data_IF_094601236803
#
_entry.id   IF_094601236803
#
_cell.length_a   1.000
_cell.length_b   1.000
_cell.length_c   1.000
_cell.angle_alpha   90.00
_cell.angle_beta   90.00
_cell.angle_gamma   90.00
#
_symmetry.space_group_name_H-M   'P 1'
#
loop_
_entity.id
_entity.type
_entity.pdbx_description
1 polymer ?
#
# COMPACT_ATOMS: atom_id res chain seq x y z
N UNK A 1 23.16 -7.51 41.35
CA UNK A 1 22.25 -6.79 40.41
C UNK A 1 20.37 -6.49 40.87
N UNK A 2 20.37 -5.07 41.59
CA UNK A 2 18.81 -5.09 41.55
C UNK A 2 17.97 -5.37 40.21
N UNK A 3 16.83 -5.71 40.25
CA UNK A 3 16.26 -5.96 39.32
C UNK A 3 15.37 -4.09 39.35
N UNK A 4 15.20 -3.72 37.87
CA UNK A 4 14.34 -2.72 38.08
C UNK A 4 12.91 -2.46 38.61
N UNK A 5 12.72 -1.31 39.26
CA UNK A 5 11.31 -1.85 40.02
C UNK A 5 10.19 -1.80 38.95
N UNK A 6 9.25 -1.96 39.72
CA UNK A 6 8.36 -2.49 38.37
C UNK A 6 7.00 -1.87 38.05
N UNK A 7 7.98 -0.76 37.25
CA UNK A 7 7.34 0.09 36.32
C UNK A 7 6.42 -0.37 35.60
N UNK A 8 4.66 0.00 35.62
CA UNK A 8 3.80 -1.05 34.82
C UNK A 8 4.36 -0.46 33.61
N UNK A 9 4.38 -1.65 32.43
CA UNK A 9 4.43 -1.01 31.31
C UNK A 9 3.28 -0.80 30.87
N UNK A 10 3.53 0.90 30.07
CA UNK A 10 2.37 1.36 29.35
C UNK A 10 1.21 0.57 28.66
N UNK A 11 0.18 0.85 28.88
CA UNK A 11 -0.50 0.25 27.95
C UNK A 11 -0.67 0.78 26.40
N UNK A 12 -0.29 0.16 25.52
CA UNK A 12 -0.27 0.38 24.18
C UNK A 12 -1.55 0.35 23.22
N UNK A 13 -1.54 1.63 22.28
CA UNK A 13 -2.86 1.57 22.23
C UNK A 13 -2.93 1.68 20.32
N UNK A 14 -1.73 2.36 19.75
CA UNK A 14 -0.83 2.61 18.87
C UNK A 14 -0.16 1.66 17.98
N UNK A 15 -1.25 0.55 17.77
CA UNK A 15 -0.66 -0.47 16.74
C UNK A 15 -1.14 0.01 15.39
N UNK A 16 -1.61 0.36 15.36
CA UNK A 16 -1.49 1.27 13.35
C UNK A 16 -0.25 2.25 13.46
N UNK A 17 0.18 3.20 14.14
CA UNK A 17 1.61 3.11 13.86
C UNK A 17 2.47 2.50 13.68
N UNK A 18 2.46 1.80 14.62
CA UNK A 18 3.57 1.21 14.51
C UNK A 18 3.05 -0.37 15.75
N UNK A 19 4.10 -1.75 15.70
CA UNK A 19 4.03 -2.69 16.53
C UNK A 19 4.94 -3.46 16.44
N UNK A 20 5.28 -3.85 18.20
CA UNK A 20 6.68 -4.82 17.99
C UNK A 20 7.07 -5.92 17.06
N UNK A 21 8.14 -6.73 16.46
CA UNK A 21 8.15 -7.60 15.76
C UNK A 21 8.05 -8.63 16.19
N UNK A 22 7.42 -9.79 15.61
CA UNK A 22 7.25 -10.81 16.54
C UNK A 22 8.40 -11.64 16.11
N UNK A 23 8.56 -12.24 17.67
CA UNK A 23 9.97 -13.01 17.87
C UNK A 23 10.75 -14.04 16.24
N UNK A 24 9.56 -14.96 15.84
CA UNK A 24 9.89 -15.26 15.16
C UNK A 24 10.70 -14.55 13.68
N UNK A 25 10.08 -13.99 13.54
CA UNK A 25 10.35 -12.71 12.62
C UNK A 25 11.63 -11.94 12.70
N UNK A 26 11.92 -11.82 14.04
CA UNK A 26 13.31 -11.21 14.45
C UNK A 26 14.41 -12.15 14.53
N UNK A 27 14.23 -13.74 14.70
CA UNK A 27 15.10 -14.39 14.51
C UNK A 27 15.53 -14.83 13.44
N UNK A 28 14.29 -15.26 12.20
CA UNK A 28 14.33 -15.19 10.76
C UNK A 28 15.35 -14.00 10.24
N UNK A 29 15.58 -12.99 10.86
CA UNK A 29 16.01 -11.89 9.89
C UNK A 29 17.49 -11.76 10.53
N UNK A 30 17.78 -12.30 11.92
CA UNK A 30 19.18 -12.35 12.58
C UNK A 30 20.66 -12.87 11.29
N UNK A 31 20.10 -13.85 10.77
CA UNK A 31 21.47 -14.38 9.76
C UNK A 31 21.33 -13.16 9.00
N UNK A 32 20.45 -12.46 8.19
CA UNK A 32 20.90 -11.92 7.34
C UNK A 32 21.34 -10.04 8.00
N UNK A 33 21.56 -9.89 8.86
CA UNK A 33 21.94 -9.07 9.51
C UNK A 33 24.29 -9.07 9.79
N UNK A 34 24.67 -10.09 9.50
CA UNK A 34 25.65 -10.44 9.84
C UNK A 34 26.38 -11.62 8.84
N UNK A 35 25.92 -12.10 9.13
CA UNK A 35 26.74 -13.66 8.30
C UNK A 35 26.48 -14.31 6.93
N UNK A 36 25.24 -14.08 6.65
CA UNK A 36 24.50 -13.95 5.17
C UNK A 36 24.27 -12.93 4.75
N UNK A 37 25.16 -12.33 4.15
CA UNK A 37 24.97 -11.00 3.35
C UNK A 37 24.93 -11.03 1.82
N UNK A 38 24.95 -10.27 0.86
CA UNK A 38 25.42 -10.57 -0.24
C UNK A 38 24.26 -9.21 -1.25
N UNK A 39 24.95 -9.31 -2.46
CA UNK A 39 23.97 -8.78 -3.41
C UNK A 39 23.33 -8.99 -4.32
N UNK A 40 21.54 -9.65 -3.89
CA UNK A 40 20.67 -10.51 -4.85
C UNK A 40 20.77 -10.39 -6.71
N UNK A 41 21.59 -9.59 -7.17
CA UNK A 41 21.87 -8.95 -8.42
C UNK A 41 23.34 -10.00 -8.92
N UNK A 42 23.92 -9.95 -7.60
CA UNK A 42 25.41 -10.57 -8.73
C UNK A 42 25.40 -12.13 -9.38
N UNK A 43 26.38 -12.87 -9.17
CA UNK A 43 26.51 -14.04 -9.78
C UNK A 43 27.15 -15.33 -8.98
N UNK A 44 27.91 -15.20 -8.17
CA UNK A 44 28.90 -15.37 -7.62
C UNK A 44 27.74 -16.36 -6.56
N UNK A 45 28.25 -17.50 -5.52
CA UNK A 45 27.38 -18.19 -4.77
C UNK A 45 26.60 -17.11 -3.72
N UNK A 46 27.94 -16.14 -3.09
CA UNK A 46 27.10 -15.47 -1.79
C UNK A 46 25.97 -14.95 -2.47
N UNK A 47 25.83 -14.20 -3.90
CA UNK A 47 24.74 -13.20 -3.90
C UNK A 47 23.71 -14.81 -4.67
N UNK A 48 23.89 -15.49 -5.12
CA UNK A 48 22.81 -16.25 -5.20
C UNK A 48 22.37 -16.96 -4.00
N UNK A 49 22.70 -17.15 -2.57
CA UNK A 49 22.25 -17.69 -1.49
C UNK A 49 21.04 -16.25 -1.15
N UNK A 50 21.97 -15.01 -1.14
CA UNK A 50 21.19 -14.14 -0.74
C UNK A 50 20.05 -13.95 -1.88
N UNK A 51 20.27 -14.26 -3.15
CA UNK A 51 18.71 -14.36 -4.33
C UNK A 51 17.59 -15.36 -3.71
N UNK A 52 18.40 -16.32 -3.74
CA UNK A 52 17.60 -17.54 -3.32
C UNK A 52 16.57 -17.24 -1.84
N UNK A 53 17.37 -16.48 -0.69
CA UNK A 53 16.61 -16.34 0.54
C UNK A 53 15.21 -14.99 -0.06
N UNK A 54 15.89 -13.67 -1.00
CA UNK A 54 14.58 -12.81 -1.18
C UNK A 54 13.63 -13.61 -2.22
N UNK A 55 13.83 -14.79 -2.72
CA UNK A 55 12.71 -14.97 -3.92
C UNK A 55 12.02 -15.88 -3.37
N UNK A 56 12.59 -17.19 -2.21
CA UNK A 56 11.81 -17.69 -1.22
C UNK A 56 10.98 -16.81 -0.05
N UNK A 57 11.35 -15.96 0.16
CA UNK A 57 10.28 -14.67 0.89
C UNK A 57 9.41 -14.37 -0.02
N UNK A 58 9.45 -13.54 -1.17
CA UNK A 58 8.53 -13.57 -1.85
C UNK A 58 7.53 -14.45 -2.24
N UNK A 59 7.97 -15.94 -2.23
CA UNK A 59 6.99 -16.92 -2.74
C UNK A 59 6.13 -17.08 -1.59
N UNK A 60 6.35 -16.76 -0.67
CA UNK A 60 6.03 -17.18 1.17
C UNK A 60 4.55 -15.74 0.68
N UNK A 61 5.44 -14.39 0.99
CA UNK A 61 4.04 -13.79 0.96
C UNK A 61 3.12 -13.76 -0.29
N UNK A 62 3.58 -13.59 -1.86
CA UNK A 62 2.72 -14.27 -2.71
C UNK A 62 1.63 -15.31 -2.59
N UNK A 63 1.96 -16.49 -1.91
CA UNK A 63 0.96 -17.34 -1.29
C UNK A 63 0.23 -17.05 -0.22
N UNK A 64 0.44 -16.49 0.78
CA UNK A 64 -0.40 -15.56 1.35
C UNK A 64 -1.13 -14.77 0.92
N UNK A 65 -1.24 -14.26 -0.31
CA UNK A 65 -2.02 -13.06 -0.97
C UNK A 65 -3.06 -13.80 -2.14
N UNK A 66 -2.50 -14.85 -2.34
CA UNK A 66 -2.98 -15.64 -3.54
C UNK A 66 -2.89 -15.04 -5.22
N UNK A 67 -1.62 -14.88 -4.96
CA UNK A 67 -0.93 -14.12 -6.27
C UNK A 67 0.38 -14.33 -6.86
N UNK A 68 0.62 -14.58 -7.55
CA UNK A 68 1.89 -14.96 -8.28
C UNK A 68 3.43 -14.28 -7.50
N UNK A 69 4.47 -14.46 -7.28
CA UNK A 69 5.46 -13.88 -6.65
C UNK A 69 5.88 -12.97 -8.06
N UNK A 70 5.97 -12.88 -9.24
CA UNK A 70 5.66 -11.80 -9.87
C UNK A 70 4.32 -10.76 -9.83
N UNK A 71 4.07 -10.40 -8.60
CA UNK A 71 3.02 -9.58 -8.93
C UNK A 71 3.43 -8.78 -7.42
N UNK A 72 4.50 -9.60 -6.34
CA UNK A 72 4.78 -9.12 -5.16
C UNK A 72 6.09 -8.02 -5.59
N UNK A 73 5.89 -6.44 -4.94
CA UNK A 73 6.97 -5.82 -5.05
C UNK A 73 7.56 -5.37 -3.23
N UNK A 74 8.94 -5.47 -2.83
CA UNK A 74 9.07 -5.02 -2.11
C UNK A 74 9.57 -3.44 -1.83
N UNK A 75 9.10 -3.21 -0.89
CA UNK A 75 9.54 -1.36 -0.87
C UNK A 75 10.06 -1.45 0.84
N UNK A 76 10.90 -0.47 0.92
CA UNK A 76 11.16 0.32 2.40
C UNK A 76 9.97 0.61 3.67
N UNK A 77 8.26 0.53 3.11
CA UNK A 77 7.68 0.71 3.53
C UNK A 77 6.28 1.34 2.81
N UNK A 78 4.98 1.37 3.89
CA UNK A 78 4.01 1.64 2.93
C UNK A 78 3.62 3.03 2.28
N UNK A 79 4.23 4.15 2.45
CA UNK A 79 4.69 5.10 2.23
C UNK A 79 5.60 5.18 0.34
N UNK A 80 6.58 4.25 0.58
CA UNK A 80 7.00 4.19 -1.04
C UNK A 80 5.80 2.66 -1.34
N UNK A 81 5.26 1.81 -0.93
CA UNK A 81 4.28 1.03 -2.09
C UNK A 81 3.46 2.47 -2.35
N UNK A 82 2.33 2.87 -1.60
CA UNK A 82 1.53 3.96 -2.28
C UNK A 82 1.88 4.84 -2.99
N UNK A 83 2.99 5.28 -2.92
CA UNK A 83 3.71 6.29 -4.20
C UNK A 83 3.87 5.66 -5.27
N UNK A 84 4.39 4.45 -5.48
CA UNK A 84 5.02 2.91 -6.96
C UNK A 84 3.52 3.14 -7.21
N UNK A 85 2.49 2.58 -6.61
CA UNK A 85 1.01 2.14 -6.81
C UNK A 85 0.58 3.94 -7.41
N UNK A 86 0.34 4.34 -7.25
CA UNK A 86 -0.44 6.04 -7.64
C UNK A 86 -0.18 6.74 -8.37
N UNK A 87 1.37 7.11 -8.10
CA UNK A 87 2.23 7.65 -8.85
C UNK A 87 2.79 6.44 -10.77
N UNK A 88 3.00 5.65 -9.88
CA UNK A 88 3.37 4.42 -11.40
C UNK A 88 2.36 3.98 -12.07
N UNK A 89 0.98 3.79 -11.64
CA UNK A 89 -0.18 3.99 -12.64
C UNK A 89 -0.74 5.27 -13.77
N UNK A 90 0.03 6.26 -12.65
CA UNK A 90 -0.84 7.27 -13.01
C UNK A 90 -0.18 7.91 -14.86
N UNK A 91 1.00 7.27 -14.41
CA UNK A 91 2.65 7.82 -15.41
C UNK A 91 2.19 6.76 -16.34
N UNK A 92 1.96 5.15 -16.14
CA UNK A 92 1.79 4.16 -16.99
C UNK A 92 1.03 4.36 -17.99
N UNK A 93 -0.35 5.12 -17.37
CA UNK A 93 -1.78 5.75 -18.45
C UNK A 93 -1.34 6.18 -18.90
N UNK A 94 -0.55 7.98 -18.46
CA UNK A 94 -0.35 8.64 -19.99
C UNK A 94 0.71 8.89 -20.39
N UNK A 95 1.16 7.42 -20.09
CA UNK A 95 2.69 6.95 -21.41
C UNK A 95 1.84 6.16 -22.69
N UNK A 96 1.13 5.82 -21.99
CA UNK A 96 0.10 4.89 -23.02
C UNK A 96 -1.03 5.71 -23.50
N UNK A 97 -1.62 6.70 -23.44
CA UNK A 97 -2.65 7.47 -23.70
C UNK A 97 -3.85 7.23 -23.23
N UNK A 98 -3.85 5.94 -21.99
CA UNK A 98 -5.24 5.36 -21.86
C UNK A 98 -6.19 6.29 -20.80
N UNK A 99 -5.52 7.46 -20.18
CA UNK A 99 -6.33 8.42 -19.28
C UNK A 99 -5.27 9.26 -17.97
N UNK A 100 -6.10 9.74 -17.34
CA UNK A 100 -5.21 10.84 -16.69
C UNK A 100 -6.12 11.34 -15.14
N UNK A 101 -7.66 10.33 -15.43
CA UNK A 101 -8.22 10.81 -14.17
C UNK A 101 -7.68 9.91 -12.70
N UNK A 102 -7.67 10.46 -11.94
CA UNK A 102 -7.35 10.08 -10.24
C UNK A 102 -8.70 10.30 -9.82
N UNK A 103 -8.86 9.15 -8.74
CA UNK A 103 -10.20 9.31 -7.92
C UNK A 103 -9.50 8.53 -6.37
N UNK A 104 -10.20 9.58 -5.08
CA UNK A 104 -9.62 9.05 -4.14
C UNK A 104 -10.07 9.73 -3.06
N UNK A 105 -9.97 9.25 -1.90
CA UNK A 105 -11.23 10.10 -0.97
C UNK A 105 -10.61 11.26 -0.26
N UNK A 106 -10.94 11.94 0.48
CA UNK A 106 -10.73 13.30 1.30
C UNK A 106 -10.16 12.78 2.73
N UNK A 107 -10.39 11.44 2.71
CA UNK A 107 -9.66 10.43 4.03
C UNK A 107 -8.61 9.15 4.35
N UNK A 108 -7.88 9.62 2.88
CA UNK A 108 -6.66 8.54 2.71
C UNK A 108 -5.59 9.35 3.90
N UNK A 109 -4.64 8.08 3.99
CA UNK A 109 -3.88 9.04 4.31
C UNK A 109 -2.38 9.59 3.36
N UNK A 110 -1.61 10.23 4.23
CA UNK A 110 -1.02 11.34 3.22
C UNK A 110 0.06 10.95 2.57
N UNK A 111 0.46 9.66 2.54
CA UNK A 111 1.35 9.17 1.55
C UNK A 111 0.16 8.94 0.02
N UNK A 112 -1.08 8.45 -0.11
CA UNK A 112 -1.75 9.03 -0.95
C UNK A 112 -1.88 10.21 -1.57
N UNK A 113 -2.56 10.89 -0.20
CA UNK A 113 -3.60 12.55 -0.70
C UNK A 113 -1.92 13.33 -1.29
N UNK A 114 -0.71 13.03 -0.67
CA UNK A 114 1.12 13.89 -1.15
C UNK A 114 0.86 13.28 -2.99
N UNK A 115 0.41 11.88 -2.78
CA UNK A 115 1.00 11.37 -4.29
C UNK A 115 -0.50 12.07 -4.99
N UNK A 116 -1.17 11.85 -4.88
CA UNK A 116 -2.58 12.74 -5.82
C UNK A 116 -2.27 14.84 -5.86
N UNK A 117 -1.85 14.88 -4.74
CA UNK A 117 -1.14 16.78 -4.73
C UNK A 117 -0.04 17.14 -5.96
N UNK A 118 1.16 15.90 -6.13
CA UNK A 118 1.92 15.71 -7.31
C UNK A 118 1.63 15.56 -8.16
N UNK A 119 0.17 14.54 -8.50
CA UNK A 119 0.05 14.20 -10.12
C UNK A 119 -0.80 15.41 -10.45
N UNK A 120 -1.66 16.11 -9.43
CA UNK A 120 -2.42 17.36 -9.80
C UNK A 120 -1.58 18.33 -10.49
N UNK A 121 -0.57 18.44 -9.78
CA UNK A 121 0.64 20.05 -10.26
C UNK A 121 1.37 19.25 -11.40
N UNK A 122 1.62 17.84 -11.99
CA UNK A 122 1.95 16.69 -13.50
C UNK A 122 1.05 17.33 -14.40
N UNK A 123 -0.65 17.84 -14.23
CA UNK A 123 -1.84 18.25 -15.08
C UNK A 123 -2.22 16.64 -15.10
N UNK A 124 -2.64 15.92 -14.07
CA UNK A 124 -3.53 15.16 -13.69
C UNK A 124 -4.85 15.56 -13.21
N UNK A 125 -5.94 14.61 -13.50
CA UNK A 125 -7.62 15.23 -13.05
C UNK A 125 -7.18 14.12 -11.54
N UNK A 126 -7.21 14.90 -10.63
CA UNK A 126 -7.45 14.32 -9.81
C UNK A 126 -8.85 14.83 -8.57
N UNK A 127 -9.79 14.04 -8.14
CA UNK A 127 -11.10 13.53 -8.07
C UNK A 127 -10.68 13.40 -6.35
N UNK A 128 -11.45 14.04 -5.30
CA UNK A 128 -10.99 13.37 -4.15
C UNK A 128 -12.51 13.55 -3.38
N UNK A 129 -13.15 12.40 -3.16
CA UNK A 129 -14.57 12.48 -2.81
C UNK A 129 -14.28 12.44 -1.46
N UNK A 130 -15.79 13.35 -0.96
CA UNK A 130 -16.13 13.34 0.70
C UNK A 130 -16.24 11.89 1.38
N UNK A 131 -16.18 12.12 2.45
CA UNK A 131 -16.79 10.42 3.29
C UNK A 131 -17.96 11.72 4.08
N UNK A 132 -18.68 10.24 4.72
CA UNK A 132 -19.76 10.72 5.43
C UNK A 132 -19.55 10.95 6.98
N UNK A 133 -20.45 11.84 7.69
CA UNK A 133 -19.81 11.53 9.17
C UNK A 133 -19.70 10.92 9.51
N UNK A 134 -20.01 9.92 9.62
CA UNK A 134 -19.28 8.38 9.71
C UNK A 134 -18.25 7.64 9.49
N UNK A 135 -17.45 8.64 8.64
CA UNK A 135 -16.36 8.17 7.80
C UNK A 135 -15.99 7.02 7.24
N UNK A 136 -17.52 6.87 6.35
CA UNK A 136 -17.52 5.66 5.24
C UNK A 136 -17.83 6.55 3.74
N UNK A 137 -16.80 5.89 2.95
CA UNK A 137 -16.94 6.75 1.63
C UNK A 137 -18.36 6.93 1.08
N UNK A 138 -18.58 8.44 0.47
CA UNK A 138 -20.04 8.98 0.27
C UNK A 138 -19.58 7.98 -2.12
N UNK A 139 -20.61 6.80 -1.63
CA UNK A 139 -20.70 5.87 -2.97
C UNK A 139 -21.36 6.69 -3.62
N UNK A 140 -22.23 7.93 -3.80
CA UNK A 140 -22.80 8.80 -4.76
C UNK A 140 -21.79 9.55 -5.37
N UNK A 141 -21.17 10.27 -4.63
CA UNK A 141 -19.92 10.77 -4.72
C UNK A 141 -18.42 10.17 -5.47
N UNK A 142 -18.57 9.35 -4.88
CA UNK A 142 -17.46 7.94 -5.22
C UNK A 142 -18.27 8.31 -7.08
N UNK A 143 -19.69 7.25 -7.80
CA UNK A 143 -19.49 7.41 -8.59
C UNK A 143 -19.85 8.65 -9.07
N UNK A 144 -19.89 10.00 -9.29
CA UNK A 144 -19.86 10.85 -9.96
C UNK A 144 -18.34 11.43 -10.19
N UNK A 145 -17.45 10.97 -9.75
CA UNK A 145 -16.55 11.08 -9.74
C UNK A 145 -15.71 10.48 -11.03
N UNK A 146 -16.20 8.86 -11.05
CA UNK A 146 -15.92 8.49 -12.14
C UNK A 146 -15.99 8.43 -13.39
N UNK A 147 -15.11 7.98 -14.60
CA UNK A 147 -14.99 7.98 -15.68
C UNK A 147 -14.03 7.14 -16.61
N UNK A 148 -14.95 7.26 -17.87
CA UNK A 148 -13.88 6.33 -18.90
C UNK A 148 -12.35 6.57 -18.89
N UNK A 149 -11.65 7.83 -18.61
CA UNK A 149 -10.51 8.21 -18.69
C UNK A 149 -10.43 8.07 -16.96
N UNK A 150 -10.47 7.41 -15.69
CA UNK A 150 -9.79 7.70 -14.87
C UNK A 150 -9.31 5.85 -14.47
N UNK A 151 -7.88 6.53 -14.24
CA UNK A 151 -7.06 5.23 -14.52
C UNK A 151 -7.04 4.61 -13.06
N UNK A 152 -6.69 5.30 -11.80
CA UNK A 152 -7.01 4.55 -10.41
C UNK A 152 -7.84 5.57 -9.28
N UNK A 153 -8.52 4.39 -9.22
CA UNK A 153 -9.22 4.58 -7.87
C UNK A 153 -8.50 4.14 -6.41
N UNK A 154 -8.30 5.29 -5.75
CA UNK A 154 -7.50 4.86 -4.61
C UNK A 154 -8.33 4.90 -3.10
N UNK A 155 -9.43 3.88 -2.41
CA UNK A 155 -9.83 3.82 -0.94
C UNK A 155 -8.82 2.54 -0.08
N UNK A 156 -8.67 3.38 0.75
CA UNK A 156 -8.11 2.74 2.18
C UNK A 156 -8.94 1.60 2.60
N UNK A 157 -8.85 0.65 2.99
CA UNK A 157 -9.70 -0.43 3.70
C UNK A 157 -10.26 -0.04 5.13
N UNK A 158 -9.47 0.33 6.00
CA UNK A 158 -9.80 1.07 7.33
C UNK A 158 -8.68 1.70 7.64
N UNK A 159 -9.23 2.97 7.89
CA UNK A 159 -8.83 4.37 8.39
C UNK A 159 -8.15 4.23 9.46
N UNK A 160 -6.74 4.61 9.54
CA UNK A 160 -6.11 4.52 10.87
C UNK A 160 -5.89 5.37 11.82
N UNK A 161 -6.39 6.20 11.90
CA UNK A 161 -6.72 7.26 13.40
C UNK A 161 -8.02 6.90 13.46
N UNK A 162 -9.39 6.39 12.90
CA UNK A 162 -10.34 6.27 13.51
C UNK A 162 -11.20 5.26 13.39
N UNK A 163 -10.36 4.11 12.54
CA UNK A 163 -10.97 2.81 12.97
C UNK A 163 -11.81 2.16 11.93
N UNK A 164 -12.54 3.21 11.19
CA UNK A 164 -13.62 2.73 10.35
C UNK A 164 -13.52 2.14 8.89
N UNK A 165 -14.11 0.81 8.65
CA UNK A 165 -13.92 0.07 7.35
C UNK A 165 -14.87 0.39 6.66
N UNK A 166 -14.26 0.79 5.07
CA UNK A 166 -15.09 0.71 3.88
C UNK A 166 -15.59 -0.25 3.10
N UNK A 167 -16.55 0.05 2.71
CA UNK A 167 -17.39 -1.46 2.23
C UNK A 167 -16.74 -1.11 0.84
N UNK A 168 -15.67 -2.10 0.22
CA UNK A 168 -14.50 -1.78 -0.66
C UNK A 168 -14.86 -3.01 -2.00
N UNK A 169 -16.00 -3.73 -1.81
CA UNK A 169 -17.11 -4.23 -2.61
C UNK A 169 -17.82 -3.68 -3.86
N UNK A 170 -18.63 -2.96 -2.40
CA UNK A 170 -19.44 -1.72 -3.10
C UNK A 170 -18.66 -0.64 -4.32
N UNK A 171 -17.39 -0.21 -3.68
CA UNK A 171 -16.75 0.31 -4.16
C UNK A 171 -16.26 -0.55 -5.63
N UNK A 172 -15.44 -1.74 -5.60
CA UNK A 172 -14.72 -2.24 -6.65
C UNK A 172 -16.29 -2.57 -8.04
N UNK A 173 -17.77 -2.83 -7.21
CA UNK A 173 -18.62 -2.76 -8.17
C UNK A 173 -18.79 -1.47 -8.89
N UNK A 174 -18.48 -0.06 -8.66
CA UNK A 174 -18.82 1.35 -8.54
C UNK A 174 -17.52 1.11 -10.07
N UNK A 175 -16.16 0.91 -9.41
CA UNK A 175 -15.33 1.24 -10.70
C UNK A 175 -15.48 0.14 -11.44
N UNK A 176 -15.85 -1.09 -11.67
CA UNK A 176 -16.17 -1.73 -12.76
C UNK A 176 -17.02 -1.30 -13.55
N UNK A 177 -18.10 -0.65 -13.24
CA UNK A 177 -19.47 -0.79 -14.19
C UNK A 177 -18.84 1.38 -14.52
N UNK A 178 -18.15 2.04 -14.01
CA UNK A 178 -18.19 3.57 -14.33
C UNK A 178 -16.50 3.69 -15.08
N UNK A 179 -15.80 3.35 -14.24
CA UNK A 179 -14.29 3.09 -15.37
C UNK A 179 -13.88 1.41 -15.03
N UNK A 180 -14.16 1.06 -15.56
CA UNK A 180 -14.04 -0.94 -16.06
C UNK A 180 -12.09 -0.77 -16.60
N UNK A 181 -11.72 -0.10 -16.75
CA UNK A 181 -10.31 0.11 -17.11
C UNK A 181 -9.10 0.62 -16.07
N UNK A 182 -9.97 1.21 -15.11
CA UNK A 182 -9.13 2.07 -13.41
C UNK A 182 -8.72 0.80 -13.02
N UNK A 183 -7.44 0.43 -12.36
CA UNK A 183 -6.95 -0.07 -10.87
C UNK A 183 -7.58 0.51 -9.75
N UNK A 184 -8.10 -0.25 -8.26
CA UNK A 184 -8.10 -0.24 -7.41
C UNK A 184 -7.29 -0.27 -6.66
N UNK A 185 -7.16 0.58 -6.15
CA UNK A 185 -6.02 0.46 -5.01
C UNK A 185 -6.60 0.61 -3.61
N UNK A 186 -6.07 0.05 -2.73
CA UNK A 186 -6.70 -0.25 -0.93
C UNK A 186 -5.34 -0.34 -0.37
#
# INVERSE_FOLDING_TARGET
>A
MAQPDNEAIPVYLDHAATTPMRPEAVEATLPFLSGAFGNASGTHAVARAAKTALESSREVVASALGVTPAEVVFTSGGTEADNLAVKGAAWAARSQGTGDGIVTTTFEHHAVLHSCDRLERDGFRVARTRVTPDGIVDLDALADALDERTVIVSVMLVNNEVGTIQPLDDVAELVRERAPRALLHT
#
